data_IF_468263168494
#
_entry.id   IF_468263168494
#
_cell.length_a   1.000
_cell.length_b   1.000
_cell.length_c   1.000
_cell.angle_alpha   90.00
_cell.angle_beta   90.00
_cell.angle_gamma   90.00
#
_symmetry.space_group_name_H-M   'P 1'
#
loop_
_entity.id
_entity.type
_entity.pdbx_description
1 polymer ?
#
# COMPACT_ATOMS: atom_id res chain seq x y z
N UNK A 1 -33.24 -5.28 -3.30
CA UNK A 1 -32.28 -5.34 -3.11
C UNK A 1 -31.93 -5.98 -1.79
N UNK A 2 -31.00 -6.94 -1.52
CA UNK A 2 -31.00 -7.81 -0.16
C UNK A 2 -30.24 -6.84 0.68
N UNK A 3 -29.36 -7.37 2.16
CA UNK A 3 -29.04 -6.86 2.66
C UNK A 3 -27.51 -7.22 2.50
N UNK A 4 -26.86 -8.39 2.33
CA UNK A 4 -25.52 -8.17 1.61
C UNK A 4 -25.15 -7.78 0.54
N UNK A 5 -25.69 -7.42 -0.08
CA UNK A 5 -25.52 -6.78 -1.86
C UNK A 5 -25.78 -4.96 -1.69
N UNK A 6 -26.23 -4.87 -0.64
CA UNK A 6 -26.14 -3.13 0.18
C UNK A 6 -24.80 -2.64 0.88
N UNK A 7 -24.42 -4.28 1.72
CA UNK A 7 -23.39 -3.91 2.68
C UNK A 7 -21.85 -4.10 1.16
N UNK A 8 -22.28 -5.29 0.35
CA UNK A 8 -21.16 -5.57 -0.69
C UNK A 8 -20.69 -4.08 -1.40
N UNK A 9 -22.14 -2.87 -1.75
CA UNK A 9 -21.98 -2.03 -2.37
C UNK A 9 -21.19 -0.72 -1.42
N UNK A 10 -21.32 -0.88 0.03
CA UNK A 10 -20.82 0.14 0.50
C UNK A 10 -19.56 -0.20 0.88
N UNK A 11 -18.93 -1.38 0.77
CA UNK A 11 -16.98 -1.92 0.67
C UNK A 11 -16.90 -1.41 -0.56
N UNK A 12 -17.10 -1.21 -1.71
CA UNK A 12 -16.63 -1.14 -2.97
C UNK A 12 -16.56 0.42 -2.88
N UNK A 13 -17.60 1.39 -2.30
CA UNK A 13 -17.77 2.53 -2.58
C UNK A 13 -16.34 3.48 -1.54
N UNK A 14 -16.10 2.37 0.11
CA UNK A 14 -15.07 2.57 0.81
C UNK A 14 -13.58 2.61 0.55
N UNK A 15 -13.76 2.15 -1.43
CA UNK A 15 -12.26 2.39 -1.63
C UNK A 15 -11.78 3.73 -2.16
N UNK A 16 -12.53 4.78 -1.96
CA UNK A 16 -12.15 6.44 -2.20
C UNK A 16 -11.62 6.70 -1.30
N UNK A 17 -11.79 6.33 -0.03
CA UNK A 17 -11.27 5.99 1.33
C UNK A 17 -9.79 5.87 1.41
N UNK A 18 -9.98 4.28 1.52
CA UNK A 18 -9.05 3.81 2.16
C UNK A 18 -7.88 3.40 0.96
N UNK A 19 -8.27 3.51 -0.10
CA UNK A 19 -6.86 3.05 -1.17
C UNK A 19 -6.63 4.21 -2.01
N UNK A 20 -5.99 4.89 -1.44
CA UNK A 20 -5.43 6.39 -2.11
C UNK A 20 -4.36 5.58 -3.13
N UNK A 21 -4.65 6.40 -4.04
CA UNK A 21 -3.52 6.41 -5.14
C UNK A 21 -2.72 7.42 -4.92
N UNK A 22 -1.07 7.15 -4.86
CA UNK A 22 -0.19 8.05 -4.17
C UNK A 22 1.21 8.65 -5.86
N UNK A 23 1.03 9.53 -6.02
CA UNK A 23 1.72 9.92 -6.92
C UNK A 23 3.30 9.43 -7.02
N UNK A 24 3.64 9.04 -7.49
CA UNK A 24 5.19 8.66 -8.20
C UNK A 24 6.50 9.87 -7.43
N UNK A 25 5.88 11.30 -7.66
CA UNK A 25 6.45 12.47 -7.13
C UNK A 25 7.20 12.28 -5.91
N UNK A 26 6.49 11.34 -4.73
CA UNK A 26 7.36 11.10 -3.27
C UNK A 26 8.42 10.71 -3.37
N UNK A 27 8.94 10.48 -5.06
CA UNK A 27 10.35 10.39 -4.73
C UNK A 27 11.14 11.10 -4.66
N UNK A 28 10.61 12.42 -5.25
CA UNK A 28 11.42 13.66 -4.98
C UNK A 28 11.66 13.76 -3.31
N UNK A 29 11.40 13.08 -2.24
CA UNK A 29 11.66 12.96 -0.89
C UNK A 29 13.31 12.50 -1.00
N UNK A 30 13.73 11.75 -2.10
CA UNK A 30 15.08 11.27 -1.39
C UNK A 30 16.64 12.88 -2.13
N UNK A 31 15.16 13.46 -2.95
CA UNK A 31 16.24 15.04 -3.19
C UNK A 31 16.22 15.56 -2.15
N UNK A 32 15.80 16.01 -1.39
CA UNK A 32 15.88 16.25 -0.06
C UNK A 32 17.19 16.29 0.86
N UNK A 33 17.62 15.16 1.44
CA UNK A 33 18.61 15.40 1.93
C UNK A 33 20.13 15.42 1.21
N UNK A 34 19.74 15.39 -0.12
CA UNK A 34 20.87 15.51 -1.34
C UNK A 34 21.14 17.34 -1.08
N UNK A 35 20.08 18.00 -1.34
CA UNK A 35 20.16 19.19 -1.68
C UNK A 35 20.58 19.63 0.28
N UNK A 36 20.03 19.48 1.12
CA UNK A 36 20.73 19.94 1.96
C UNK A 36 21.99 19.66 2.50
N UNK A 37 22.21 18.29 2.31
CA UNK A 37 23.94 18.42 2.13
C UNK A 37 24.96 19.27 1.17
N UNK A 38 24.34 19.52 -0.03
CA UNK A 38 24.74 20.41 -0.83
C UNK A 38 24.83 21.99 -0.30
N UNK A 39 23.82 22.19 0.45
CA UNK A 39 23.87 23.34 1.46
C UNK A 39 24.64 23.43 2.41
N UNK A 40 24.97 22.12 3.40
CA UNK A 40 25.55 22.24 4.17
C UNK A 40 27.65 22.96 3.89
N UNK A 41 27.18 22.09 2.70
CA UNK A 41 29.02 21.87 1.90
C UNK A 41 28.67 23.37 1.51
N UNK A 42 27.96 23.48 0.73
CA UNK A 42 28.29 25.55 0.50
C UNK A 42 28.11 26.01 1.65
N UNK A 43 27.78 25.91 2.90
CA UNK A 43 27.80 26.86 4.12
C UNK A 43 29.39 26.92 4.71
N UNK A 44 29.70 25.58 4.80
CA UNK A 44 31.19 25.38 5.33
C UNK A 44 31.97 26.19 4.64
N UNK A 45 32.08 25.15 2.98
CA UNK A 45 32.99 25.89 2.21
C UNK A 45 32.69 27.56 2.32
N UNK A 46 31.56 28.37 2.04
CA UNK A 46 31.58 29.84 2.43
C UNK A 46 32.04 30.19 3.63
N UNK A 47 31.73 29.39 4.92
CA UNK A 47 32.38 29.55 6.19
C UNK A 47 34.03 30.26 6.20
N UNK A 48 34.32 29.24 5.78
CA UNK A 48 35.76 28.78 5.53
C UNK A 48 36.37 29.89 4.94
N UNK A 49 36.05 30.38 3.61
CA UNK A 49 36.50 31.69 2.60
C UNK A 49 36.09 32.75 3.37
N UNK A 50 34.93 32.98 4.08
CA UNK A 50 34.57 34.32 4.67
C UNK A 50 35.55 34.88 5.32
N UNK A 51 36.06 33.48 6.55
CA UNK A 51 36.49 33.41 7.59
C UNK A 51 38.25 34.07 7.50
N UNK A 52 38.37 34.20 6.23
CA UNK A 52 39.49 34.88 5.34
C UNK A 52 39.70 35.85 5.00
N UNK A 53 38.38 36.74 4.39
CA UNK A 53 38.52 37.61 4.07
C UNK A 53 37.82 39.19 4.56
N UNK A 54 36.45 38.48 5.29
CA UNK A 54 35.94 39.09 5.64
C UNK A 54 35.10 39.13 7.22
N UNK A 55 35.34 39.87 8.38
CA UNK A 55 34.96 39.68 9.63
C UNK A 55 33.40 39.55 9.57
N UNK A 56 32.40 39.95 9.11
CA UNK A 56 30.92 39.42 9.58
C UNK A 56 30.07 37.91 8.29
N UNK A 57 30.16 37.46 9.28
CA UNK A 57 29.29 35.93 8.64
C UNK A 57 27.91 36.64 8.72
N UNK A 58 27.37 36.19 7.14
CA UNK A 58 26.18 36.44 6.84
C UNK A 58 25.03 35.03 7.79
N UNK A 59 24.20 34.96 8.35
CA UNK A 59 23.56 34.15 8.58
C UNK A 59 22.47 33.63 7.84
N UNK A 60 22.71 33.67 6.42
CA UNK A 60 21.07 33.11 5.95
C UNK A 60 21.67 31.88 5.52
N UNK A 61 22.67 31.16 5.25
CA UNK A 61 22.86 29.65 4.41
C UNK A 61 23.19 28.57 5.73
N UNK A 62 23.50 28.89 7.11
CA UNK A 62 22.92 28.36 8.15
C UNK A 62 21.81 27.64 8.13
N UNK A 63 21.03 29.29 8.20
CA UNK A 63 19.63 28.99 8.36
C UNK A 63 18.76 28.27 7.77
N UNK A 64 19.22 28.63 6.11
CA UNK A 64 18.22 27.47 5.08
C UNK A 64 19.11 25.80 5.09
N UNK A 65 20.40 25.92 5.64
CA UNK A 65 20.62 24.28 5.85
C UNK A 65 19.41 23.62 6.50
N UNK A 66 19.28 24.51 8.00
CA UNK A 66 18.34 23.65 8.90
C UNK A 66 16.94 23.50 8.91
N UNK A 67 16.58 24.92 8.04
CA UNK A 67 15.27 24.29 7.30
C UNK A 67 15.00 23.68 6.25
N UNK A 68 15.25 23.13 5.32
CA UNK A 68 15.89 22.42 4.97
C UNK A 68 15.75 20.95 5.02
N UNK A 69 16.51 20.94 6.51
CA UNK A 69 16.36 19.31 7.04
C UNK A 69 15.24 19.15 7.64
N UNK A 70 15.31 20.08 8.38
CA UNK A 70 13.33 20.20 8.93
C UNK A 70 12.18 19.81 8.42
N UNK A 71 11.96 20.46 6.60
CA UNK A 71 11.27 19.92 6.29
C UNK A 71 11.22 18.50 5.79
N UNK A 72 12.29 18.40 5.54
CA UNK A 72 13.04 16.95 5.07
C UNK A 72 12.39 15.99 5.93
N UNK A 73 12.89 16.11 7.15
CA UNK A 73 12.41 15.34 8.07
C UNK A 73 10.79 14.95 8.57
N UNK A 74 10.35 16.03 8.62
CA UNK A 74 8.34 16.20 8.47
C UNK A 74 8.21 15.37 7.19
N UNK A 75 8.29 15.69 6.02
CA UNK A 75 7.91 14.92 4.85
C UNK A 75 8.39 13.78 4.59
N UNK A 76 9.39 12.96 5.28
CA UNK A 76 10.08 11.64 5.64
C UNK A 76 8.46 11.24 6.37
N UNK A 77 8.37 11.68 7.57
CA UNK A 77 7.55 11.44 8.30
C UNK A 77 5.35 11.03 7.96
N UNK A 78 5.33 12.44 7.33
CA UNK A 78 3.88 12.04 6.60
C UNK A 78 3.90 10.76 5.31
N UNK A 79 5.08 10.71 4.67
CA UNK A 79 5.28 9.59 3.32
C UNK A 79 5.21 8.37 3.85
N UNK A 80 6.20 8.13 5.46
CA UNK A 80 5.69 6.67 5.82
C UNK A 80 4.46 6.37 6.89
N UNK A 81 3.93 7.40 7.36
CA UNK A 81 2.58 7.69 7.82
C UNK A 81 1.72 7.28 6.79
N UNK A 82 2.13 7.89 5.59
CA UNK A 82 0.70 7.51 4.33
C UNK A 82 0.89 5.94 3.65
N UNK A 83 1.67 5.48 3.21
CA UNK A 83 2.44 4.49 3.25
C UNK A 83 1.67 3.11 4.13
N UNK A 84 2.30 3.54 5.36
CA UNK A 84 1.61 2.51 6.26
C UNK A 84 -0.05 2.22 6.40
N UNK A 85 -0.42 4.05 6.92
CA UNK A 85 -1.76 3.87 6.59
C UNK A 85 -2.86 3.07 5.85
N UNK A 86 -2.04 3.40 4.48
CA UNK A 86 -2.70 3.12 3.39
C UNK A 86 -2.78 1.12 3.17
N UNK A 87 -1.44 1.00 3.64
CA UNK A 87 -1.57 -0.53 3.57
C UNK A 87 -3.25 -1.31 4.72
N UNK A 88 -3.23 -0.34 5.90
CA UNK A 88 -4.13 -1.04 6.99
C UNK A 88 -5.35 -0.69 6.80
N UNK A 89 -5.63 0.24 5.84
CA UNK A 89 -7.37 0.73 5.54
C UNK A 89 -7.38 -0.28 4.47
N UNK A 90 -6.15 -0.44 3.44
CA UNK A 90 -7.12 -1.26 2.25
C UNK A 90 -7.35 -2.51 2.85
N UNK A 91 -6.25 -2.98 3.29
CA UNK A 91 -6.50 -4.47 3.86
C UNK A 91 -7.47 -4.89 4.64
N UNK A 92 -8.01 -4.23 5.78
CA UNK A 92 -8.98 -4.28 6.53
C UNK A 92 -10.22 -4.20 5.72
N UNK A 93 -10.73 -2.90 4.61
CA UNK A 93 -11.42 -2.76 3.74
C UNK A 93 -11.64 -4.54 2.80
N UNK A 94 -10.61 -4.65 2.44
CA UNK A 94 -10.41 -6.21 2.02
C UNK A 94 -10.87 -7.23 2.23
N UNK A 95 -10.97 -7.19 3.48
CA UNK A 95 -11.21 -7.69 4.85
C UNK A 95 -12.99 -8.23 4.49
N UNK A 96 -13.71 -6.93 5.40
CA UNK A 96 -15.31 -6.59 4.81
C UNK A 96 -15.93 -7.14 3.46
N UNK A 97 -14.79 -6.24 2.34
CA UNK A 97 -15.32 -6.61 1.12
C UNK A 97 -15.71 -8.29 0.77
N UNK A 98 -14.72 -8.94 0.97
CA UNK A 98 -14.69 -10.26 1.04
C UNK A 98 -16.18 -11.40 1.80
N UNK A 99 -15.84 -10.21 3.03
CA UNK A 99 -16.85 -11.12 4.01
C UNK A 99 -18.40 -11.33 3.43
N UNK A 100 -18.61 -9.87 2.88
CA UNK A 100 -20.07 -9.61 2.38
C UNK A 100 -19.88 -9.86 0.72
N UNK A 101 -18.87 -10.21 0.16
CA UNK A 101 -19.32 -11.18 -1.08
C UNK A 101 -19.50 -12.12 -0.35
N UNK A 102 -18.96 -13.26 0.31
CA UNK A 102 -19.05 -14.50 0.65
C UNK A 102 -20.13 -14.23 1.27
N UNK A 103 -21.61 -13.78 2.05
CA UNK A 103 -22.58 -13.72 2.45
C UNK A 103 -23.80 -13.69 1.26
N UNK A 104 -23.31 -12.46 -0.13
CA UNK A 104 -23.83 -11.98 -1.09
C UNK A 104 -24.31 -13.25 -2.00
N UNK A 105 -22.86 -14.24 -1.76
CA UNK A 105 -23.06 -15.18 -3.26
C UNK A 105 -23.74 -16.40 -2.02
N UNK A 106 -23.44 -16.41 -0.84
CA UNK A 106 -24.29 -17.73 -0.31
C UNK A 106 -25.89 -17.40 -0.35
N UNK A 107 -26.09 -16.22 -0.40
CA UNK A 107 -27.52 -15.95 -0.30
C UNK A 107 -28.35 -16.03 -1.77
N UNK A 108 -27.19 -15.76 -2.76
CA UNK A 108 -27.65 -15.76 -3.78
C UNK A 108 -27.77 -17.16 -4.37
N UNK A 109 -26.92 -18.80 -3.72
CA UNK A 109 -27.08 -19.90 -3.98
C UNK A 109 -28.21 -20.21 -3.47
N UNK A 110 -28.70 -19.60 -2.09
CA UNK A 110 -29.94 -20.27 -1.62
C UNK A 110 -31.09 -19.83 -1.96
N UNK A 111 -31.38 -18.85 -2.92
CA UNK A 111 -32.39 -18.34 -4.01
C UNK A 111 -32.80 -19.37 -4.24
N UNK A 112 -31.19 -19.64 -5.51
CA UNK A 112 -31.10 -20.73 -6.73
C UNK A 112 -31.40 -22.25 -6.26
N UNK A 113 -31.64 -21.92 -4.68
CA UNK A 113 -31.48 -23.93 -4.40
C UNK A 113 -30.44 -24.61 -4.35
N UNK A 114 -29.16 -23.95 -4.54
CA UNK A 114 -28.13 -24.77 -5.12
C UNK A 114 -26.94 -25.01 -3.76
N UNK A 115 -26.56 -26.34 -3.21
CA UNK A 115 -25.27 -26.15 -2.38
C UNK A 115 -24.39 -25.83 -2.90
N UNK A 116 -23.53 -24.44 -1.76
CA UNK A 116 -22.33 -24.46 -2.52
C UNK A 116 -22.07 -24.30 -0.92
N UNK A 117 -21.99 -24.99 -0.17
CA UNK A 117 -21.51 -24.88 1.24
C UNK A 117 -19.77 -25.40 1.52
N UNK A 118 -19.60 -26.32 0.55
CA UNK A 118 -18.09 -27.01 0.24
C UNK A 118 -17.62 -26.19 -0.67
N UNK A 119 -17.68 -25.63 -1.30
CA UNK A 119 -16.94 -24.26 -2.57
C UNK A 119 -16.71 -23.01 -1.41
N UNK A 120 -17.38 -22.36 -0.59
CA UNK A 120 -17.63 -21.32 0.08
C UNK A 120 -16.60 -21.65 1.45
N UNK A 121 -16.75 -22.99 1.54
CA UNK A 121 -15.49 -23.68 2.67
C UNK A 121 -14.43 -23.55 2.23
N UNK A 122 -13.84 -22.89 1.38
CA UNK A 122 -12.13 -22.29 1.14
C UNK A 122 -12.35 -21.15 0.58
N UNK A 123 -13.11 -20.29 0.20
CA UNK A 123 -13.42 -18.95 0.18
C UNK A 123 -13.22 -18.52 1.52
N UNK A 124 -14.39 -19.06 2.61
CA UNK A 124 -13.84 -18.53 4.38
C UNK A 124 -13.16 -18.69 4.79
N UNK A 125 -11.94 -19.55 4.38
CA UNK A 125 -10.81 -20.28 5.01
C UNK A 125 -9.67 -19.12 4.28
N UNK A 126 -9.69 -18.99 2.90
CA UNK A 126 -9.03 -17.41 2.99
C UNK A 126 -9.04 -16.58 3.71
N UNK A 127 -10.30 -15.74 3.73
CA UNK A 127 -11.02 -15.00 4.72
C UNK A 127 -10.29 -15.15 5.87
N UNK A 128 -10.27 -15.81 6.94
CA UNK A 128 -10.11 -16.58 8.00
C UNK A 128 -8.16 -16.44 8.13
N UNK A 129 -7.79 -16.80 6.71
CA UNK A 129 -6.34 -17.07 7.05
C UNK A 129 -5.66 -15.39 6.79
N UNK A 130 -6.39 -14.64 6.17
CA UNK A 130 -5.52 -13.01 5.41
C UNK A 130 -6.13 -12.06 6.97
N UNK A 131 -7.25 -12.73 7.79
CA UNK A 131 -7.74 -11.96 9.13
C UNK A 131 -6.78 -12.17 10.27
N UNK A 132 -5.94 -13.48 9.84
CA UNK A 132 -5.13 -14.05 10.78
C UNK A 132 -3.55 -13.21 10.96
N UNK A 133 -3.24 -13.62 9.63
CA UNK A 133 -1.89 -12.58 9.33
C UNK A 133 -1.85 -11.34 8.87
N UNK A 134 -2.98 -10.83 8.72
CA UNK A 134 -2.89 -9.47 8.17
C UNK A 134 -2.99 -8.36 9.02
N UNK A 135 -2.62 -8.39 10.48
CA UNK A 135 -2.85 -7.66 11.46
C UNK A 135 -2.13 -5.77 11.07
N UNK A 136 -3.06 -5.13 11.65
CA UNK A 136 -2.41 -3.77 11.63
C UNK A 136 -1.22 -3.45 12.32
N UNK A 137 -0.43 -2.53 11.64
CA UNK A 137 0.68 -1.69 11.94
C UNK A 137 -0.14 -0.27 12.31
N UNK A 138 0.41 0.35 13.44
CA UNK A 138 -0.04 1.72 13.94
C UNK A 138 1.13 2.42 13.09
N UNK A 139 0.15 3.40 12.14
CA UNK A 139 1.13 4.08 11.05
C UNK A 139 2.04 5.46 11.40
N UNK A 140 1.31 5.86 12.88
CA UNK A 140 2.09 6.89 13.84
C UNK A 140 2.90 6.41 14.63
N UNK A 141 3.05 5.13 15.24
CA UNK A 141 4.28 4.86 15.78
C UNK A 141 5.57 4.36 14.48
N UNK A 142 5.21 3.81 13.49
CA UNK A 142 5.93 3.54 12.33
C UNK A 142 6.54 4.55 11.88
N UNK A 143 5.85 5.77 11.41
CA UNK A 143 6.26 7.00 11.21
C UNK A 143 7.23 7.38 12.27
N UNK A 144 7.12 7.85 13.74
CA UNK A 144 7.54 8.49 14.70
C UNK A 144 8.92 7.62 14.45
N UNK A 145 8.62 6.14 14.48
CA UNK A 145 9.93 5.07 15.19
C UNK A 145 10.82 5.18 13.89
N UNK A 146 10.65 5.38 12.62
CA UNK A 146 11.36 5.43 11.53
C UNK A 146 12.31 6.72 11.00
N UNK A 147 11.91 8.14 11.78
CA UNK A 147 12.43 9.06 11.77
C UNK A 147 13.49 9.27 13.01
N UNK A 148 13.35 8.43 13.74
CA UNK A 148 14.38 8.06 15.17
C UNK A 148 15.17 7.34 14.82
N UNK A 149 15.01 6.46 14.26
CA UNK A 149 15.78 5.25 14.20
C UNK A 149 15.88 4.73 13.22
N UNK A 150 16.73 5.10 12.22
CA UNK A 150 16.93 4.32 10.29
C UNK A 150 16.77 3.20 10.39
N UNK A 151 17.48 2.08 11.32
CA UNK A 151 16.75 0.54 10.85
C UNK A 151 15.30 0.16 11.07
N UNK A 152 14.60 1.53 12.06
CA UNK A 152 12.79 1.48 11.52
C UNK A 152 12.29 1.21 10.16
N UNK A 153 12.74 2.54 9.28
CA UNK A 153 12.43 2.78 8.10
C UNK A 153 12.69 1.55 7.20
N UNK A 154 14.01 1.30 7.69
CA UNK A 154 14.24 -0.14 6.59
C UNK A 154 13.17 -2.13 6.78
N UNK A 155 12.65 -1.39 8.15
CA UNK A 155 12.03 -2.28 8.32
C UNK A 155 10.01 -2.07 8.03
N UNK A 156 9.99 -1.17 7.97
CA UNK A 156 8.65 -0.52 7.22
C UNK A 156 8.84 -0.86 6.05
N UNK A 157 9.94 -0.57 4.98
CA UNK A 157 10.26 -0.67 3.89
C UNK A 157 9.94 -2.21 3.33
N UNK A 158 10.78 -3.06 4.25
CA UNK A 158 10.61 -4.96 4.28
C UNK A 158 8.84 -4.78 4.54
N UNK A 159 8.38 -4.76 5.10
CA UNK A 159 6.98 -4.95 5.59
C UNK A 159 5.84 -4.74 4.76
N UNK A 160 5.87 -3.87 4.11
CA UNK A 160 5.20 -3.15 3.57
C UNK A 160 5.14 -3.56 2.08
N UNK A 161 6.52 -4.16 1.52
CA UNK A 161 6.58 -4.61 0.34
C UNK A 161 6.65 -6.46 0.26
N UNK A 162 6.92 -7.06 1.42
CA UNK A 162 6.09 -8.23 2.05
C UNK A 162 4.56 -8.81 1.85
N UNK A 163 4.06 -7.83 2.42
CA UNK A 163 3.22 -7.64 2.96
C UNK A 163 2.23 -7.48 1.75
N UNK A 164 1.86 -6.49 1.12
CA UNK A 164 1.42 -6.65 -0.55
C UNK A 164 1.43 -7.68 -1.49
N UNK A 165 2.62 -8.36 -1.45
CA UNK A 165 3.12 -9.32 -1.77
C UNK A 165 2.04 -10.70 -1.15
N UNK A 166 2.67 -10.89 -0.51
CA UNK A 166 1.88 -11.19 0.29
C UNK A 166 -0.10 -11.47 0.43
N UNK A 167 -0.79 -10.53 0.66
CA UNK A 167 -1.83 -9.97 0.49
C UNK A 167 -2.17 -10.72 -1.08
N UNK A 168 -1.96 -9.95 -2.06
CA UNK A 168 -2.31 -10.35 -3.64
C UNK A 168 -2.14 -11.58 -3.45
N UNK A 169 -1.15 -12.49 -3.47
CA UNK A 169 -1.31 -14.08 -3.37
C UNK A 169 -2.46 -14.59 -2.78
N UNK A 170 -2.65 -14.35 -1.93
CA UNK A 170 -3.91 -14.60 -1.22
C UNK A 170 -5.25 -14.52 -1.86
N UNK A 171 -5.73 -13.00 -2.53
CA UNK A 171 -6.51 -12.90 -3.08
C UNK A 171 -6.70 -13.63 -4.33
N UNK A 172 -5.59 -14.31 -5.21
CA UNK A 172 -6.05 -14.94 -6.71
C UNK A 172 -6.37 -16.00 -6.33
N UNK A 173 -6.14 -16.74 -4.83
CA UNK A 173 -7.08 -18.20 -4.59
C UNK A 173 -8.45 -18.03 -4.13
N UNK A 174 -8.78 -16.30 -3.37
CA UNK A 174 -9.78 -16.00 -3.17
C UNK A 174 -10.97 -15.77 -4.15
N UNK A 175 -10.55 -15.23 -5.47
CA UNK A 175 -11.16 -14.79 -6.94
C UNK A 175 -11.25 -15.89 -7.43
N UNK A 176 -10.61 -16.81 -8.02
CA UNK A 176 -10.83 -17.92 -8.07
C UNK A 176 -11.79 -18.90 -7.42
N UNK A 177 -11.74 -19.07 -6.51
CA UNK A 177 -12.71 -20.05 -5.50
C UNK A 177 -14.18 -19.21 -5.62
N UNK A 178 -13.88 -18.07 -5.69
CA UNK A 178 -15.11 -17.19 -5.91
C UNK A 178 -16.01 -17.33 -7.05
N UNK A 179 -15.47 -17.14 -7.67
CA UNK A 179 -15.34 -17.77 -9.47
C UNK A 179 -15.90 -18.92 -9.56
N UNK A 180 -15.41 -19.84 -9.24
CA UNK A 180 -15.72 -21.77 -9.20
C UNK A 180 -16.99 -21.60 -8.49
N UNK A 181 -17.27 -20.53 -7.14
CA UNK A 181 -19.10 -20.71 -6.75
C UNK A 181 -20.11 -20.55 -7.27
N UNK A 182 -19.57 -19.20 -8.27
CA UNK A 182 -20.74 -18.44 -8.80
C UNK A 182 -20.84 -19.25 -10.19
N UNK A 183 -20.11 -19.82 -10.69
CA UNK A 183 -20.70 -20.85 -11.72
C UNK A 183 -21.29 -21.91 -11.27
N UNK A 184 -21.01 -22.86 -10.24
CA UNK A 184 -21.96 -23.28 -9.43
C UNK A 184 -23.53 -23.07 -9.84
N UNK A 185 -23.45 -21.74 -9.24
CA UNK A 185 -25.10 -20.92 -9.11
C UNK A 185 -25.40 -20.86 -10.73
N UNK A 186 -24.88 -21.02 -11.91
CA UNK A 186 -24.96 -20.61 -13.11
C UNK A 186 -24.39 -19.02 -13.58
N UNK A 187 -23.56 -18.51 -12.59
CA UNK A 187 -23.54 -16.93 -12.92
C UNK A 187 -22.14 -17.11 -13.51
N UNK A 188 -21.96 -16.72 -14.28
CA UNK A 188 -20.42 -15.98 -15.32
C UNK A 188 -19.78 -14.95 -14.84
N UNK A 189 -18.59 -15.04 -13.45
CA UNK A 189 -17.85 -14.02 -13.33
C UNK A 189 -16.44 -14.31 -13.61
N UNK A 190 -16.33 -13.63 -14.56
CA UNK A 190 -15.17 -13.72 -15.36
C UNK A 190 -13.99 -12.96 -14.15
N UNK A 191 -12.79 -13.15 -13.76
CA UNK A 191 -11.95 -12.72 -13.35
C UNK A 191 -10.87 -11.49 -14.01
N UNK A 192 -10.83 -10.38 -13.82
CA UNK A 192 -10.11 -9.83 -15.06
C UNK A 192 -8.74 -10.48 -14.63
N UNK A 193 -7.80 -10.54 -15.89
CA UNK A 193 -6.47 -10.66 -15.84
C UNK A 193 -5.65 -9.44 -15.27
N UNK A 194 -5.00 -10.23 -14.74
CA UNK A 194 -3.98 -8.87 -13.92
C UNK A 194 -2.73 -8.82 -14.66
N UNK A 195 -2.47 -7.55 -15.36
CA UNK A 195 -1.35 -7.54 -16.36
C UNK A 195 -0.30 -7.03 -15.47
N UNK A 196 -0.02 -6.51 -13.94
CA UNK A 196 0.80 -5.68 -13.37
C UNK A 196 1.03 -7.30 -12.06
N UNK A 197 1.89 -8.24 -11.87
CA UNK A 197 1.55 -9.02 -10.75
C UNK A 197 2.54 -8.26 -9.60
N UNK A 198 2.62 -7.79 -8.70
CA UNK A 198 4.00 -7.83 -7.42
C UNK A 198 4.64 -8.91 -7.36
N UNK A 199 5.98 -8.71 -7.54
CA UNK A 199 7.42 -9.94 -7.75
C UNK A 199 7.12 -10.33 -6.37
N UNK A 200 7.77 -11.49 -6.26
CA UNK A 200 8.80 -11.92 -5.11
C UNK A 200 9.87 -11.02 -4.38
N UNK A 201 9.76 -9.95 -4.51
CA UNK A 201 11.59 -9.28 -4.24
C UNK A 201 12.11 -9.57 -3.36
N UNK A 202 13.53 -9.76 -3.23
CA UNK A 202 14.03 -10.16 -1.84
C UNK A 202 14.43 -8.70 -1.39
N UNK A 203 14.36 -8.97 0.01
CA UNK A 203 14.55 -8.03 1.08
C UNK A 203 15.83 -7.62 1.19
N UNK A 204 17.06 -8.93 1.27
CA UNK A 204 18.47 -8.70 1.31
C UNK A 204 19.26 -8.04 0.38
N UNK A 205 18.35 -8.44 -0.85
CA UNK A 205 18.78 -7.86 -1.94
C UNK A 205 18.88 -6.37 -1.75
N UNK A 206 17.91 -6.11 -1.63
CA UNK A 206 17.32 -4.09 -1.88
C UNK A 206 18.19 -4.00 -0.85
N UNK A 207 17.98 -4.25 0.56
CA UNK A 207 19.03 -3.76 1.90
C UNK A 207 20.58 -3.47 1.63
N UNK A 208 20.93 -4.60 0.94
CA UNK A 208 22.73 -4.94 0.03
C UNK A 208 22.41 -3.93 -0.79
N UNK A 209 21.80 -3.22 -1.34
CA UNK A 209 21.73 -2.33 -3.25
C UNK A 209 22.04 -1.27 -2.27
N UNK A 210 20.49 -1.23 -0.79
CA UNK A 210 20.49 0.59 -0.41
C UNK A 210 22.00 0.71 0.36
N UNK A 211 22.94 -0.35 0.82
CA UNK A 211 23.99 -0.13 1.44
C UNK A 211 24.91 0.39 0.51
N UNK A 212 25.37 -0.63 -0.41
CA UNK A 212 26.69 -0.46 -1.58
C UNK A 212 26.35 0.86 -2.04
N UNK A 213 25.06 1.05 -2.00
CA UNK A 213 24.87 2.61 -3.02
C UNK A 213 24.95 3.70 -2.28
N UNK A 214 25.32 3.27 -1.04
CA UNK A 214 25.24 5.14 0.27
C UNK A 214 23.21 5.29 0.44
N UNK A 215 22.05 4.59 -0.24
CA UNK A 215 21.13 4.62 0.11
C UNK A 215 20.54 5.23 -1.01
N UNK A 216 21.08 5.28 -2.53
CA UNK A 216 20.14 5.51 -3.99
C UNK A 216 19.55 4.82 -4.00
N UNK A 217 19.93 3.63 -3.83
CA UNK A 217 18.56 2.46 -4.47
C UNK A 217 17.63 2.73 -3.44
N UNK A 218 17.46 3.25 -2.68
CA UNK A 218 16.14 3.62 -1.42
C UNK A 218 14.93 4.65 -3.10
N UNK A 219 15.73 4.98 -3.61
CA UNK A 219 15.05 5.57 -4.68
C UNK A 219 14.02 4.76 -5.31
N UNK A 220 15.06 3.51 -5.92
CA UNK A 220 13.82 2.65 -6.60
C UNK A 220 13.42 1.79 -5.54
N UNK A 221 13.72 1.27 -4.24
CA UNK A 221 12.97 0.38 -3.52
C UNK A 221 11.71 1.50 -3.07
N UNK A 222 11.19 2.82 -2.45
CA UNK A 222 10.45 4.09 -2.96
C UNK A 222 9.52 3.87 -3.86
N UNK A 223 9.96 3.96 -5.18
CA UNK A 223 9.33 3.77 -6.39
C UNK A 223 8.25 2.11 -6.25
N UNK A 224 8.99 1.24 -6.04
CA UNK A 224 8.18 0.04 -5.99
C UNK A 224 7.11 -0.25 -4.94
N UNK A 225 7.40 0.71 -3.54
CA UNK A 225 6.42 0.89 -2.66
C UNK A 225 5.33 1.88 -3.15
N UNK A 226 5.33 2.33 -3.81
CA UNK A 226 4.35 3.65 -4.59
C UNK A 226 3.53 2.57 -5.89
N UNK A 227 4.48 1.78 -6.53
CA UNK A 227 4.07 1.56 -7.71
C UNK A 227 2.91 0.74 -7.83
N UNK A 228 3.60 -0.32 -6.94
CA UNK A 228 2.83 -1.84 -6.36
C UNK A 228 1.26 -1.58 -5.72
N UNK A 229 1.21 -1.41 -5.01
CA UNK A 229 0.01 -1.05 -4.17
C UNK A 229 -1.10 -0.27 -5.49
N UNK A 230 -0.40 0.59 -6.33
CA UNK A 230 -0.84 1.78 -7.16
C UNK A 230 -1.44 0.80 -8.29
N UNK A 231 -1.12 0.06 -9.10
CA UNK A 231 -1.50 -1.03 -10.11
C UNK A 231 -2.21 -1.79 -9.15
N UNK A 232 -2.33 -2.62 -7.76
CA UNK A 232 -3.19 -3.44 -6.93
C UNK A 232 -4.27 -2.80 -7.26
N UNK A 233 -4.72 -1.20 -6.61
CA UNK A 233 -5.75 -0.76 -6.86
C UNK A 233 -6.63 -0.35 -7.74
N UNK A 234 -6.33 -0.33 -9.14
CA UNK A 234 -6.55 -0.48 -10.15
C UNK A 234 -7.06 -1.80 -10.41
N UNK A 235 -6.48 -3.19 -10.05
CA UNK A 235 -7.12 -3.89 -10.55
C UNK A 235 -8.12 -4.38 -9.71
N UNK A 236 -7.92 -3.88 -8.23
CA UNK A 236 -9.54 -3.76 -7.52
C UNK A 236 -10.08 -3.22 -8.09
N UNK A 237 -10.36 -1.81 -8.71
CA UNK A 237 -11.26 -1.12 -9.11
C UNK A 237 -12.29 -1.71 -10.28
N UNK A 238 -11.42 -2.47 -11.10
CA UNK A 238 -12.11 -3.77 -11.82
C UNK A 238 -12.52 -4.84 -11.63
N UNK A 239 -12.30 -5.63 -10.47
CA UNK A 239 -12.77 -6.87 -10.64
C UNK A 239 -13.97 -6.25 -9.09
N UNK A 240 -14.09 -5.21 -8.20
CA UNK A 240 -14.81 -4.93 -7.27
C UNK A 240 -16.38 -4.70 -8.36
N UNK A 241 -15.98 -3.76 -9.37
CA UNK A 241 -17.27 -3.21 -10.08
C UNK A 241 -17.51 -4.32 -11.31
N UNK A 242 -16.92 -4.81 -11.34
CA UNK A 242 -17.32 -6.45 -12.06
C UNK A 242 -18.29 -7.31 -11.25
N UNK A 243 -18.03 -7.53 -10.25
CA UNK A 243 -18.67 -8.58 -9.24
C UNK A 243 -19.67 -7.54 -8.61
N UNK A 244 -19.52 -6.69 -8.36
CA UNK A 244 -21.06 -5.82 -7.73
C UNK A 244 -21.76 -5.69 -8.82
N UNK A 245 -21.18 -5.27 -9.96
CA UNK A 245 -22.67 -5.57 -11.15
C UNK A 245 -23.10 -6.68 -11.19
N UNK A 246 -22.48 -7.82 -11.38
CA UNK A 246 -22.26 -9.06 -11.26
C UNK A 246 -23.36 -9.54 -10.65
N UNK A 247 -23.41 -9.00 -8.73
CA UNK A 247 -24.11 -9.11 -7.98
C UNK A 247 -25.54 -8.33 -8.35
N UNK A 248 -25.27 -7.48 -8.55
CA UNK A 248 -26.89 -6.50 -8.67
C UNK A 248 -27.71 -7.16 -9.85
N UNK A 249 -26.89 -7.42 -11.14
CA UNK A 249 -28.01 -8.12 -12.19
C UNK A 249 -28.65 -9.24 -11.35
N UNK A 250 -28.44 -10.26 -10.26
CA UNK A 250 -29.33 -10.93 -9.98
C UNK A 250 -29.83 -10.89 -8.60
N UNK A 251 -30.13 -9.63 -8.07
CA UNK A 251 -30.55 -9.56 -7.11
C UNK A 251 -31.94 -8.34 -7.16
N UNK A 252 -32.64 -8.29 -8.82
CA UNK A 252 -33.34 -7.95 -9.54
C UNK A 252 -34.22 -9.24 -9.97
#
# INVERSE_FOLDING_TARGET
>A
MSVPTENLRRDVRMRDESDPIMSTAWILVYLIPVFAIITAILTIFYAVFAAATTPWIVPALPLLAVLTTIFGFIVSIILTYKLVKRRNTHFKRQTFLSEDAVTAVKTIAAKKGVDVEVSLSSVKRTVREAKAEETEKSAVLWAILSAIIFLAQWYVCYFLMKDFYKHERREEGFWEDLSRTLDKCGITFSVPRRTETIPNRSFILYLILTIITVGLFGIYWLYVLLKDPNEHFKYHIQIEDQLLSTVESIAI
#
